data_IF_756014252534
#
_entry.id   IF_756014252534
#
_cell.length_a   1.000
_cell.length_b   1.000
_cell.length_c   1.000
_cell.angle_alpha   90.00
_cell.angle_beta   90.00
_cell.angle_gamma   90.00
#
_symmetry.space_group_name_H-M   'P 1'
#
loop_
_entity.id
_entity.type
_entity.pdbx_description
1 polymer ?
#
# COMPACT_ATOMS: atom_id res chain seq x y z
N UNK A 1 -2.84 20.37 -14.61
CA UNK A 1 -1.83 20.10 -14.53
C UNK A 1 -1.54 18.94 -13.20
N UNK A 2 -2.81 18.89 -12.44
CA UNK A 2 -3.42 17.54 -11.64
C UNK A 2 -3.74 16.30 -12.08
N UNK A 3 -4.84 16.64 -13.86
CA UNK A 3 -5.44 15.59 -13.95
C UNK A 3 -4.38 14.69 -14.85
N UNK A 4 -3.26 14.74 -15.36
CA UNK A 4 -2.20 14.34 -16.12
C UNK A 4 -1.69 13.48 -15.51
N UNK A 5 -1.25 13.90 -14.68
CA UNK A 5 -0.90 13.22 -13.29
C UNK A 5 -1.74 11.83 -12.29
N UNK A 6 -2.75 11.70 -12.51
CA UNK A 6 -4.01 10.86 -11.72
C UNK A 6 -3.64 9.81 -12.74
N UNK A 7 -4.20 10.34 -14.51
CA UNK A 7 -3.97 9.59 -15.47
C UNK A 7 -2.88 8.56 -15.71
N UNK A 8 -1.75 9.03 -15.55
CA UNK A 8 -0.35 8.84 -15.50
C UNK A 8 -0.51 7.44 -14.59
N UNK A 9 -0.45 8.18 -13.11
CA UNK A 9 -0.87 7.06 -11.65
C UNK A 9 -1.39 6.04 -12.25
N UNK A 10 -2.83 5.71 -12.59
CA UNK A 10 -3.55 5.27 -12.92
C UNK A 10 -3.05 4.05 -13.93
N UNK A 11 -2.94 4.38 -14.79
CA UNK A 11 -2.19 3.53 -16.21
C UNK A 11 -1.15 2.86 -15.76
N UNK A 12 -0.10 3.34 -14.73
CA UNK A 12 1.34 2.72 -14.20
C UNK A 12 0.52 1.41 -13.43
N UNK A 13 -0.80 1.77 -13.03
CA UNK A 13 -1.00 0.64 -11.90
C UNK A 13 -1.31 -0.48 -12.98
N UNK A 14 -1.73 -0.64 -13.87
CA UNK A 14 -1.95 -1.76 -14.52
C UNK A 14 -0.08 -2.58 -15.09
N UNK A 15 0.11 -1.83 -15.17
CA UNK A 15 1.68 -2.43 -15.51
C UNK A 15 1.93 -3.67 -14.87
N UNK A 16 2.03 -3.85 -13.59
CA UNK A 16 3.07 -4.66 -13.38
C UNK A 16 2.15 -5.98 -13.17
N UNK A 17 0.91 -5.60 -13.25
CA UNK A 17 0.10 -6.78 -13.02
C UNK A 17 0.23 -7.16 -14.73
N UNK A 18 0.20 -6.97 -15.80
CA UNK A 18 -0.34 -6.87 -17.09
C UNK A 18 1.37 -7.49 -17.54
N UNK A 19 2.11 -7.21 -17.23
CA UNK A 19 3.70 -7.79 -17.13
C UNK A 19 3.70 -9.32 -16.44
N UNK A 20 3.04 -9.40 -15.26
CA UNK A 20 3.17 -10.44 -14.82
C UNK A 20 2.68 -11.15 -15.41
N UNK A 21 1.38 -11.62 -15.79
CA UNK A 21 0.44 -11.98 -16.60
C UNK A 21 1.16 -12.43 -17.84
N UNK A 22 1.63 -11.73 -18.36
CA UNK A 22 2.35 -12.04 -20.17
C UNK A 22 4.11 -13.17 -19.31
N UNK A 23 4.15 -12.69 -18.32
CA UNK A 23 5.46 -13.45 -18.20
C UNK A 23 5.24 -14.62 -17.23
N UNK A 24 4.72 -15.57 -17.21
CA UNK A 24 3.30 -16.01 -16.21
C UNK A 24 4.65 -17.47 -16.20
N UNK A 25 5.20 -17.92 -16.71
CA UNK A 25 6.24 -18.81 -17.20
C UNK A 25 7.52 -18.84 -16.90
N UNK A 26 7.68 -17.18 -16.69
CA UNK A 26 9.45 -16.84 -16.80
C UNK A 26 9.43 -16.49 -15.36
N UNK A 27 8.16 -16.71 -14.07
CA UNK A 27 8.28 -15.80 -12.68
C UNK A 27 8.67 -17.13 -11.88
N UNK A 28 9.39 -16.54 -10.77
CA UNK A 28 9.69 -17.41 -9.80
C UNK A 28 8.20 -17.48 -9.25
N UNK A 29 8.19 -19.21 -8.38
CA UNK A 29 7.28 -19.11 -7.92
C UNK A 29 7.01 -18.64 -6.28
N UNK A 30 8.37 -18.20 -5.89
CA UNK A 30 8.05 -17.37 -4.85
C UNK A 30 7.61 -15.77 -5.11
N UNK A 31 7.30 -15.18 -6.04
CA UNK A 31 6.98 -14.06 -6.20
C UNK A 31 5.26 -14.16 -6.38
N UNK A 32 4.64 -15.01 -6.47
CA UNK A 32 3.31 -15.66 -6.47
C UNK A 32 2.53 -14.92 -4.88
N UNK A 33 3.46 -14.87 -4.47
CA UNK A 33 3.04 -13.53 -3.07
C UNK A 33 2.77 -12.72 -3.21
N UNK A 34 3.17 -11.90 -3.93
CA UNK A 34 2.76 -10.57 -4.70
C UNK A 34 1.72 -10.47 -5.18
N UNK A 35 0.71 -10.99 -5.91
CA UNK A 35 0.17 -11.84 -6.67
C UNK A 35 -1.75 -10.13 -6.16
N UNK A 36 -1.99 -11.22 -4.61
CA UNK A 36 -3.26 -10.29 -4.25
C UNK A 36 -3.15 -8.59 -3.98
N UNK A 37 -1.64 -8.25 -3.73
CA UNK A 37 -1.44 -6.73 -4.02
C UNK A 37 -1.31 -6.09 -5.11
N UNK A 38 -0.95 -6.72 -6.46
CA UNK A 38 -0.80 -6.57 -7.48
C UNK A 38 -1.96 -6.38 -8.39
N UNK A 39 -3.01 -7.48 -7.92
CA UNK A 39 -4.22 -7.23 -8.51
C UNK A 39 -5.38 -6.30 -7.76
N UNK A 40 -5.06 -5.25 -6.10
CA UNK A 40 -5.61 -4.71 -5.76
C UNK A 40 -4.87 -3.21 -6.07
N UNK A 41 -3.74 -3.08 -6.65
CA UNK A 41 -3.38 -2.12 -7.12
C UNK A 41 -4.22 -2.09 -9.00
N UNK A 42 -3.92 -2.59 -9.45
CA UNK A 42 -4.32 -3.07 -11.03
C UNK A 42 -6.03 -2.11 -10.36
N UNK A 43 -6.85 -3.01 -9.73
CA UNK A 43 -8.37 -2.88 -9.45
C UNK A 43 -8.42 -1.32 -9.38
N UNK A 44 -7.60 -0.97 -8.08
CA UNK A 44 -8.12 0.22 -7.48
C UNK A 44 -7.55 1.55 -8.26
N UNK A 45 -6.60 1.32 -9.56
CA UNK A 45 -6.45 2.18 -10.71
C UNK A 45 -7.90 2.02 -11.48
N UNK A 46 -8.38 1.35 -11.75
CA UNK A 46 -9.75 0.75 -12.21
C UNK A 46 -10.57 1.47 -12.07
N UNK A 47 -10.85 1.64 -10.30
CA UNK A 47 -12.05 1.95 -9.57
C UNK A 47 -11.45 3.55 -10.35
N UNK A 48 -10.49 3.93 -9.86
CA UNK A 48 -10.08 5.55 -9.67
C UNK A 48 -10.44 6.18 -11.09
N UNK A 49 -10.47 5.62 -12.24
CA UNK A 49 -10.31 5.56 -13.65
C UNK A 49 -11.70 5.87 -13.63
N UNK A 50 -12.83 4.26 -13.69
CA UNK A 50 -14.29 4.58 -13.70
C UNK A 50 -15.27 5.13 -13.04
N UNK A 51 -14.84 4.49 -11.81
CA UNK A 51 -16.09 5.11 -10.26
C UNK A 51 -15.56 6.59 -9.89
N UNK A 52 -14.58 7.02 -10.03
CA UNK A 52 -14.23 8.68 -9.43
C UNK A 52 -14.54 9.52 -10.41
N UNK A 53 -13.57 9.65 -12.02
CA UNK A 53 -13.76 9.75 -13.17
C UNK A 53 -14.74 10.01 -14.26
N UNK A 54 -15.12 8.87 -14.26
CA UNK A 54 -16.26 8.90 -15.08
C UNK A 54 -18.05 8.72 -14.66
N UNK A 55 -18.18 8.24 -13.22
CA UNK A 55 -19.46 7.81 -12.57
C UNK A 55 -19.45 8.60 -11.43
N UNK A 56 -18.50 9.36 -11.15
CA UNK A 56 -18.14 10.42 -10.08
C UNK A 56 -19.27 9.63 -8.47
N UNK A 57 -18.90 8.61 -8.79
CA UNK A 57 -19.15 7.60 -6.90
C UNK A 57 -18.59 8.08 -5.86
N UNK A 58 -19.44 8.22 -4.83
CA UNK A 58 -18.18 8.75 -3.76
C UNK A 58 -17.23 8.21 -2.86
N UNK A 59 -16.31 8.52 -3.60
CA UNK A 59 -14.42 8.09 -3.31
C UNK A 59 -14.78 7.64 -1.56
N UNK A 60 -15.20 8.02 -0.74
CA UNK A 60 -15.50 8.15 0.83
C UNK A 60 -15.10 6.67 1.21
N UNK A 61 -16.57 5.65 0.36
CA UNK A 61 -16.49 4.52 0.77
C UNK A 61 -15.41 3.53 0.68
N UNK A 62 -15.26 3.89 -0.84
CA UNK A 62 -13.88 3.23 -1.69
C UNK A 62 -12.79 3.59 -0.50
N UNK A 63 -12.29 4.08 -0.51
CA UNK A 63 -11.12 4.72 0.18
C UNK A 63 -11.22 3.92 1.78
N UNK A 64 -12.24 4.04 2.15
CA UNK A 64 -12.37 2.92 3.49
C UNK A 64 -11.84 1.89 3.15
N UNK A 65 -12.83 0.94 2.33
CA UNK A 65 -12.94 -0.13 1.80
C UNK A 65 -11.51 -0.99 1.30
N UNK A 66 -10.84 0.23 0.48
CA UNK A 66 -9.33 -0.14 0.12
C UNK A 66 -7.93 0.01 1.25
N UNK A 67 -8.52 0.76 2.04
CA UNK A 67 -7.43 0.23 3.34
C UNK A 67 -7.90 -0.72 4.09
N UNK A 68 -8.80 -1.24 4.39
CA UNK A 68 -8.97 -2.98 4.69
C UNK A 68 -8.43 -3.98 4.13
N UNK A 69 -8.82 -3.76 2.54
CA UNK A 69 -8.11 -4.54 1.47
C UNK A 69 -6.60 -4.47 1.18
N UNK A 70 -6.13 -3.34 1.18
CA UNK A 70 -4.55 -3.05 1.83
C UNK A 70 -3.91 -3.98 2.51
N UNK A 71 -4.34 -3.31 3.63
CA UNK A 71 -3.97 -4.20 5.04
C UNK A 71 -3.88 -5.64 4.97
N UNK A 72 -4.94 -6.21 4.59
CA UNK A 72 -4.92 -7.72 4.27
C UNK A 72 -4.24 -8.31 3.57
N UNK A 73 -3.97 -7.66 2.21
CA UNK A 73 -2.74 -7.98 1.48
C UNK A 73 -1.28 -7.99 1.64
N UNK A 74 -1.08 -7.08 2.67
CA UNK A 74 0.40 -6.52 3.10
C UNK A 74 0.16 -7.51 4.07
N UNK A 75 -0.68 -8.13 5.06
CA UNK A 75 -0.85 -8.48 5.92
C UNK A 75 -0.06 -10.15 5.81
N UNK A 76 -1.03 -10.74 4.14
CA UNK A 76 -0.49 -11.81 3.64
C UNK A 76 0.81 -11.94 2.88
N UNK A 77 1.03 -10.87 2.90
CA UNK A 77 2.47 -10.65 2.09
C UNK A 77 3.77 -11.41 3.28
N UNK A 78 3.43 -10.07 4.27
CA UNK A 78 4.94 -10.69 5.11
C UNK A 78 4.51 -12.01 5.84
N UNK A 79 3.22 -12.29 5.89
CA UNK A 79 3.20 -13.82 6.85
C UNK A 79 3.60 -14.67 5.95
N UNK A 80 3.65 -14.27 4.86
CA UNK A 80 4.26 -15.93 3.64
C UNK A 80 5.64 -15.61 3.80
N UNK A 81 5.97 -14.03 3.77
CA UNK A 81 7.74 -13.86 3.47
C UNK A 81 8.58 -14.43 4.60
N UNK A 82 7.87 -14.24 6.01
CA UNK A 82 8.52 -14.39 6.91
C UNK A 82 8.10 -15.95 7.77
N UNK A 83 7.70 -16.49 6.98
CA UNK A 83 7.74 -18.12 6.91
C UNK A 83 6.62 -18.45 8.35
N UNK A 84 5.36 -17.24 8.92
CA UNK A 84 5.11 -17.52 10.16
C UNK A 84 6.13 -17.31 11.66
N UNK A 85 7.15 -16.99 11.53
CA UNK A 85 8.10 -17.08 12.51
C UNK A 85 7.76 -16.16 13.60
N UNK A 86 6.77 -15.02 13.44
CA UNK A 86 6.58 -13.97 14.38
C UNK A 86 4.96 -13.99 14.48
N UNK A 87 4.32 -15.37 14.40
CA UNK A 87 2.60 -15.50 14.55
C UNK A 87 1.97 -14.25 15.52
N UNK A 88 2.63 -14.37 16.71
CA UNK A 88 1.92 -13.69 17.73
C UNK A 88 1.65 -12.12 17.48
N UNK A 89 2.69 -11.41 16.67
CA UNK A 89 3.12 -10.87 16.24
C UNK A 89 1.99 -10.32 15.29
N UNK A 90 2.00 -11.19 14.66
CA UNK A 90 0.96 -11.17 13.18
C UNK A 90 -0.08 -11.32 14.04
N UNK A 91 -0.51 -12.00 14.85
CA UNK A 91 -2.04 -12.14 15.72
C UNK A 91 -2.10 -10.52 16.85
N UNK A 92 -1.38 -10.08 16.95
CA UNK A 92 -1.45 -8.68 17.52
C UNK A 92 -1.72 -7.71 17.15
N UNK A 93 -1.33 -7.46 15.90
CA UNK A 93 -1.76 -6.37 14.59
C UNK A 93 -2.83 -6.54 14.05
N UNK A 94 -3.02 -7.69 13.47
CA UNK A 94 -4.45 -8.23 13.21
C UNK A 94 -5.55 -7.91 13.81
N UNK A 95 -5.97 -8.21 15.03
CA UNK A 95 -6.55 -7.97 16.07
C UNK A 95 -6.75 -6.58 16.58
N UNK A 96 -5.58 -5.67 16.50
CA UNK A 96 -5.49 -4.18 16.70
C UNK A 96 -6.53 -3.40 15.45
N UNK A 97 -6.46 -3.93 14.30
CA UNK A 97 -6.12 -3.28 13.54
C UNK A 97 -8.12 -3.41 12.88
N UNK A 98 -8.27 -4.95 13.33
CA UNK A 98 -9.81 -4.87 12.81
C UNK A 98 -10.78 -4.50 14.14
N UNK A 99 -10.19 -4.43 15.47
CA UNK A 99 -10.80 -3.47 16.57
C UNK A 99 -10.96 -2.15 16.04
N UNK A 100 -10.13 -1.77 15.59
CA UNK A 100 -9.70 -0.26 15.21
C UNK A 100 -10.72 0.30 14.02
N UNK A 101 -10.69 -0.69 13.08
CA UNK A 101 -11.58 -0.77 11.79
C UNK A 101 -12.99 -0.87 11.78
N UNK A 102 -13.67 -1.66 13.37
CA UNK A 102 -14.69 -1.99 13.34
C UNK A 102 -15.42 -0.97 14.61
N UNK A 103 -13.92 -0.43 15.21
CA UNK A 103 -14.88 0.73 15.89
C UNK A 103 -14.84 1.86 15.39
N UNK A 104 -14.28 2.31 14.47
CA UNK A 104 -14.60 3.61 13.28
C UNK A 104 -15.57 3.08 12.45
N UNK A 105 -16.09 1.99 12.29
CA UNK A 105 -17.23 1.87 11.15
C UNK A 105 -18.11 2.28 12.07
N UNK A 106 -18.70 2.06 13.53
CA UNK A 106 -19.34 2.02 14.29
C UNK A 106 -20.09 4.13 14.30
N UNK A 107 -18.71 4.44 14.20
CA UNK A 107 -18.55 6.13 14.17
C UNK A 107 -18.38 6.74 12.90
N UNK A 108 -18.92 6.45 11.79
CA UNK A 108 -19.15 6.57 10.54
C UNK A 108 -19.70 7.59 10.27
N UNK A 109 -20.99 8.27 11.38
CA UNK A 109 -21.67 9.81 10.83
C UNK A 109 -21.50 10.21 12.03
N UNK A 110 -20.51 9.84 12.84
CA UNK A 110 -20.96 10.86 14.30
C UNK A 110 -20.59 11.86 14.02
N UNK A 111 -20.57 13.32 13.87
CA UNK A 111 -20.40 14.52 13.95
C UNK A 111 -18.79 14.85 14.99
N UNK A 112 -18.37 13.92 15.72
CA UNK A 112 -17.05 14.03 16.32
C UNK A 112 -15.90 13.34 15.45
N UNK A 113 -15.66 12.55 14.58
CA UNK A 113 -15.24 12.32 14.02
C UNK A 113 -14.79 12.45 12.34
N UNK A 114 -14.40 12.99 11.76
CA UNK A 114 -13.97 13.34 10.18
C UNK A 114 -13.80 12.13 9.20
N UNK A 115 -14.37 11.71 8.40
CA UNK A 115 -13.79 10.31 7.41
C UNK A 115 -12.22 10.14 7.20
N UNK A 116 -11.57 11.96 7.12
CA UNK A 116 -10.44 12.11 6.92
C UNK A 116 -9.70 11.48 8.42
N UNK A 117 -9.71 11.92 9.34
CA UNK A 117 -9.00 11.36 10.41
C UNK A 117 -9.31 10.08 10.77
N UNK A 118 -10.46 9.36 10.52
CA UNK A 118 -10.62 8.31 10.79
C UNK A 118 -9.87 7.44 9.75
N UNK A 119 -9.53 7.58 8.55
CA UNK A 119 -9.13 7.15 7.97
C UNK A 119 -7.71 7.16 7.81
N UNK A 120 -6.90 8.41 8.71
CA UNK A 120 -5.93 8.48 8.84
C UNK A 120 -5.42 7.46 10.21
N UNK A 121 -6.23 7.19 11.13
CA UNK A 121 -5.66 6.00 11.81
C UNK A 121 -5.50 4.79 11.49
N UNK A 122 -6.17 4.59 10.63
CA UNK A 122 -6.10 3.01 10.04
C UNK A 122 -5.32 2.98 9.31
N UNK A 123 -4.55 4.16 8.38
CA UNK A 123 -3.25 4.33 7.58
C UNK A 123 -2.27 4.01 9.04
N UNK A 124 -2.13 5.09 9.53
CA UNK A 124 -0.98 4.93 10.92
C UNK A 124 -0.62 3.85 10.94
N UNK A 125 -2.08 3.11 11.52
CA UNK A 125 -1.32 1.35 12.32
C UNK A 125 -0.83 0.49 10.84
N UNK A 126 -1.28 0.64 9.70
CA UNK A 126 -0.64 0.09 8.86
C UNK A 126 0.68 0.67 8.01
N UNK A 127 1.34 1.77 8.76
CA UNK A 127 2.41 1.89 8.11
C UNK A 127 3.26 1.27 9.83
N UNK A 128 2.62 1.32 11.14
CA UNK A 128 3.19 0.74 11.49
C UNK A 128 3.98 -0.86 11.79
N UNK A 129 2.53 -1.44 11.01
CA UNK A 129 2.67 -2.76 10.69
C UNK A 129 3.91 -2.76 9.56
N UNK A 130 4.05 -2.09 8.77
CA UNK A 130 5.17 -2.42 7.51
C UNK A 130 6.43 -2.37 8.24
N UNK A 131 6.82 -0.93 8.62
CA UNK A 131 7.81 -0.83 9.46
C UNK A 131 8.20 -2.25 10.58
N UNK A 132 7.33 -2.47 11.11
CA UNK A 132 8.39 -3.59 12.18
C UNK A 132 8.27 -5.20 11.15
N UNK A 133 7.06 -5.46 10.19
CA UNK A 133 7.99 -6.52 9.86
C UNK A 133 8.87 -5.94 8.45
N UNK A 134 8.79 -4.74 8.15
CA UNK A 134 10.03 -4.72 6.96
C UNK A 134 11.35 -4.88 7.58
N UNK A 135 11.41 -4.38 8.97
CA UNK A 135 12.29 -4.76 10.02
C UNK A 135 12.94 -5.93 10.44
N UNK A 136 12.13 -6.92 10.60
CA UNK A 136 11.77 -8.25 11.12
C UNK A 136 12.18 -8.36 9.72
N UNK A 137 12.10 -8.62 8.30
CA UNK A 137 12.56 -9.16 7.75
C UNK A 137 14.03 -8.92 6.61
N UNK A 138 14.21 -8.02 7.06
CA UNK A 138 15.97 -7.09 7.52
C UNK A 138 16.67 -8.05 8.35
N UNK A 139 16.41 -7.81 9.58
CA UNK A 139 16.44 -8.99 10.75
C UNK A 139 16.76 -10.10 10.34
N UNK A 140 16.09 -10.70 10.00
CA UNK A 140 15.97 -12.88 9.25
C UNK A 140 17.11 -12.70 8.17
N UNK A 141 17.10 -12.18 7.27
CA UNK A 141 18.08 -11.93 6.41
C UNK A 141 19.43 -11.18 6.63
N UNK A 142 19.72 -10.77 7.45
CA UNK A 142 20.67 -10.70 8.18
C UNK A 142 21.44 -11.57 8.95
N UNK A 143 20.75 -12.00 9.60
CA UNK A 143 20.73 -13.23 10.34
C UNK A 143 20.96 -14.39 9.79
N UNK A 144 20.25 -14.68 8.45
CA UNK A 144 20.79 -16.02 7.76
C UNK A 144 21.62 -16.08 6.58
N UNK A 145 22.24 -14.91 6.12
CA UNK A 145 23.41 -14.68 5.05
C UNK A 145 22.78 -14.89 3.93
N UNK A 146 21.45 -15.52 3.79
CA UNK A 146 20.27 -16.27 2.89
C UNK A 146 20.67 -15.88 1.36
N UNK A 147 21.21 -14.83 0.99
CA UNK A 147 21.14 -13.84 -0.28
C UNK A 147 22.62 -13.11 -0.36
N UNK A 148 23.40 -13.59 -1.68
CA UNK A 148 24.37 -13.20 -2.41
C UNK A 148 24.24 -11.88 -2.16
N UNK A 149 23.31 -11.19 -2.73
CA UNK A 149 23.69 -9.70 -2.65
C UNK A 149 21.64 -9.45 -3.00
N UNK A 150 21.46 -7.93 -2.09
CA UNK A 150 20.33 -7.36 -1.97
C UNK A 150 19.88 -7.10 -3.30
N UNK A 151 20.66 -7.18 -4.11
CA UNK A 151 19.99 -6.29 -5.37
C UNK A 151 19.78 -7.25 -6.15
N UNK A 152 19.68 -8.60 -6.35
CA UNK A 152 18.97 -9.62 -6.99
C UNK A 152 17.64 -9.99 -5.90
N UNK A 153 17.83 -9.23 -4.95
CA UNK A 153 16.41 -10.24 -4.29
C UNK A 153 14.66 -9.30 -4.68
N UNK A 154 14.22 -9.64 -4.94
CA UNK A 154 12.72 -9.01 -5.43
C UNK A 154 12.14 -8.49 -4.16
N UNK A 155 12.01 -9.36 -3.53
CA UNK A 155 11.58 -8.70 -1.99
C UNK A 155 12.32 -7.59 -1.45
N UNK A 156 13.25 -7.23 -1.68
CA UNK A 156 13.81 -6.02 -1.37
C UNK A 156 13.75 -5.18 -1.85
N UNK A 157 13.56 -4.75 -3.36
CA UNK A 157 12.61 -3.96 -4.09
C UNK A 157 11.12 -3.69 -3.23
N UNK A 158 10.54 -4.17 -2.87
CA UNK A 158 8.99 -4.52 -2.65
C UNK A 158 9.18 -3.79 -1.49
N UNK A 159 9.67 -4.25 -0.44
CA UNK A 159 9.81 -3.42 0.99
C UNK A 159 10.55 -2.69 1.06
N UNK A 160 11.38 -1.99 0.25
CA UNK A 160 12.40 -0.98 0.39
C UNK A 160 10.71 0.12 -0.43
N UNK A 161 10.17 -0.15 -1.25
CA UNK A 161 8.92 0.38 -2.35
C UNK A 161 7.59 0.87 -0.81
N UNK A 162 7.66 -0.24 0.00
CA UNK A 162 6.64 0.27 1.09
C UNK A 162 7.42 0.57 1.77
N UNK A 163 8.69 0.68 2.16
CA UNK A 163 9.10 2.05 3.94
C UNK A 163 9.17 3.28 2.45
N UNK A 164 9.61 3.62 1.46
CA UNK A 164 9.47 4.67 1.02
C UNK A 164 7.90 5.17 0.92
N UNK A 165 6.83 4.75 0.36
CA UNK A 165 5.59 4.78 0.12
C UNK A 165 4.73 5.16 1.40
N UNK A 166 4.72 4.58 2.51
CA UNK A 166 4.30 4.78 3.68
C UNK A 166 4.95 5.78 4.19
N UNK A 167 6.30 5.93 4.07
CA UNK A 167 7.32 7.00 5.27
C UNK A 167 6.74 8.54 4.21
N UNK A 168 6.26 8.25 2.89
CA UNK A 168 6.18 9.57 2.16
C UNK A 168 4.38 10.13 2.32
N UNK A 169 3.97 9.33 2.56
CA UNK A 169 2.43 9.51 2.91
C UNK A 169 1.49 9.41 4.32
N UNK A 170 2.56 8.91 5.55
CA UNK A 170 1.95 8.95 6.43
C UNK A 170 1.90 10.50 7.39
N UNK A 171 2.80 11.36 6.90
CA UNK A 171 2.61 13.09 6.99
C UNK A 171 1.61 13.86 6.72
N UNK A 172 0.79 13.40 5.61
CA UNK A 172 -0.34 13.73 5.02
C UNK A 172 -1.47 13.13 5.65
N UNK A 173 -1.39 11.87 5.86
CA UNK A 173 -2.61 11.32 6.47
C UNK A 173 -2.89 11.49 8.00
N UNK A 174 -1.95 11.58 8.55
CA UNK A 174 -2.12 12.13 9.88
C UNK A 174 -1.91 13.80 10.11
N UNK A 175 -1.93 14.87 9.48
CA UNK A 175 -2.37 16.15 9.05
C UNK A 175 -3.18 16.59 8.43
N UNK A 176 -3.34 15.32 7.11
CA UNK A 176 -4.79 15.57 6.55
C UNK A 176 -5.99 16.75 6.95
N UNK A 177 -6.55 16.22 8.16
CA UNK A 177 -7.41 17.34 9.11
C UNK A 177 -7.29 18.29 9.79
N UNK A 178 -5.95 18.90 9.65
CA UNK A 178 -5.37 19.66 10.09
C UNK A 178 -5.51 20.84 8.80
N UNK A 179 -4.66 20.20 8.00
CA UNK A 179 -4.97 21.09 6.47
C UNK A 179 -5.96 21.06 6.04
N UNK A 180 -7.16 20.37 6.20
CA UNK A 180 -8.32 20.49 5.47
C UNK A 180 -8.88 21.78 6.01
N UNK A 181 -8.74 21.70 7.54
CA UNK A 181 -9.58 22.45 8.24
C UNK A 181 -8.85 24.15 8.62
N UNK A 182 -8.05 24.04 8.14
CA UNK A 182 -6.70 25.68 7.59
C UNK A 182 -7.17 26.02 6.30
N UNK A 183 -7.94 27.59 6.35
CA UNK A 183 -8.28 27.93 4.85
C UNK A 183 -7.12 28.44 3.98
N UNK A 184 -5.59 28.43 4.89
CA UNK A 184 -4.60 28.85 4.37
C UNK A 184 -3.74 28.30 3.24
N UNK A 185 -4.07 26.82 3.65
CA UNK A 185 -3.82 25.73 3.08
C UNK A 185 -4.29 24.97 1.79
N UNK A 186 -4.03 24.63 0.41
CA UNK A 186 -5.01 23.76 -0.11
C UNK A 186 -4.55 22.22 -0.05
N UNK A 187 -5.43 21.23 0.31
CA UNK A 187 -5.33 20.38 0.47
C UNK A 187 -5.15 19.49 -0.55
N UNK A 188 -5.33 20.30 -1.63
CA UNK A 188 -4.87 19.39 -2.90
C UNK A 188 -3.37 19.64 -3.27
N UNK A 189 -2.78 20.76 -2.58
CA UNK A 189 -1.33 20.97 -3.10
C UNK A 189 -0.76 19.96 -2.45
N UNK A 190 -1.05 19.39 -1.15
CA UNK A 190 -0.80 18.21 0.00
C UNK A 190 -1.03 16.81 -0.99
N UNK A 191 -2.00 16.45 -1.44
CA UNK A 191 -2.36 15.32 -2.09
C UNK A 191 -1.50 15.04 -3.79
N UNK A 192 -1.00 16.46 -4.23
CA UNK A 192 -0.15 16.19 -5.11
C UNK A 192 1.18 14.92 -4.30
N UNK A 193 1.92 15.33 -3.25
CA UNK A 193 2.70 13.95 -2.49
C UNK A 193 2.30 12.67 -2.54
N UNK A 194 1.32 12.47 -2.49
CA UNK A 194 0.33 11.28 -2.65
C UNK A 194 0.65 10.55 -3.67
N UNK A 195 0.36 11.68 -4.79
CA UNK A 195 0.06 11.32 -6.71
C UNK A 195 1.80 10.66 -6.43
N UNK A 196 2.89 11.65 -5.87
CA UNK A 196 4.26 11.33 -6.68
C UNK A 196 4.77 10.22 -5.43
N UNK A 197 4.19 10.16 -4.57
CA UNK A 197 5.03 8.41 -4.35
C UNK A 197 4.01 7.34 -4.50
N UNK A 198 2.96 7.53 -5.23
CA UNK A 198 1.78 6.66 -5.86
C UNK A 198 3.12 5.89 -7.25
N UNK A 199 3.64 7.45 -7.78
CA UNK A 199 4.50 7.05 -9.16
C UNK A 199 5.52 6.55 -8.50
N UNK A 200 6.26 6.62 -8.06
CA UNK A 200 7.54 6.46 -7.22
C UNK A 200 7.47 4.65 -6.86
N UNK A 201 6.41 4.55 -6.27
CA UNK A 201 5.73 3.14 -5.42
C UNK A 201 5.39 2.65 -6.86
N UNK A 202 4.68 2.23 -7.76
CA UNK A 202 3.95 1.97 -9.26
C UNK A 202 5.70 1.37 -9.83
N UNK A 203 6.45 1.90 -10.06
CA UNK A 203 7.49 2.21 -10.93
C UNK A 203 8.72 0.71 -9.94
N UNK A 204 8.88 1.34 -8.74
CA UNK A 204 9.62 0.34 -7.85
C UNK A 204 8.57 -1.04 -7.64
N UNK A 205 7.12 -1.52 -8.22
CA UNK A 205 6.28 -2.56 -8.16
C UNK A 205 6.96 -3.21 -9.42
N UNK A 206 6.93 -2.30 -11.01
CA UNK A 206 7.60 -2.66 -12.48
C UNK A 206 8.68 -3.23 -11.53
N UNK A 207 9.59 -3.17 -11.32
CA UNK A 207 11.24 -3.37 -11.37
C UNK A 207 10.99 -4.60 -10.08
N UNK A 208 10.40 -4.55 -9.25
CA UNK A 208 10.08 -5.63 -8.39
C UNK A 208 9.77 -7.02 -9.28
N UNK A 209 8.61 -7.01 -10.12
CA UNK A 209 8.24 -8.01 -10.59
C UNK A 209 8.93 -8.34 -12.25
N UNK A 210 10.08 -7.54 -12.48
CA UNK A 210 10.97 -7.60 -13.93
C UNK A 210 12.12 -8.04 -12.96
N UNK A 211 12.64 -8.45 -12.04
CA UNK A 211 13.98 -8.59 -11.41
C UNK A 211 13.60 -10.28 -10.35
N UNK A 212 12.74 -10.73 -10.47
CA UNK A 212 11.98 -11.83 -9.97
C UNK A 212 11.60 -13.16 -10.94
N UNK A 213 11.81 -12.54 -12.21
CA UNK A 213 11.98 -13.53 -13.35
C UNK A 213 13.34 -14.57 -12.89
N UNK A 214 12.70 -15.99 -13.18
CA UNK A 214 13.80 -17.04 -13.25
C UNK A 214 14.61 -16.60 -14.61
N UNK A 215 16.30 -16.54 -14.08
CA UNK A 215 17.00 -15.87 -15.27
C UNK A 215 17.39 -17.61 -15.92
#
# INVERSE_FOLDING_TARGET
MTLGLIILVNVLGFIPLIYLLISKNQINSSLKVLYPYLILVAFASFYELTGSLVFKVSVKYWFRIYLLLEFIVIYFFFKQVLNGKYGKLFVLFGLMYLILFLGLLFFWNSASISNLTADSYLSTLETIFVYVFSFLWFKDLFEKMTVSSLWNSSYFYFISGMILYFSGTLFLFLLGNLIHVNSHFSFKDFWMLNIIFNIIFRLILIVTVWKGRVK
#
